data_IF_320559956732
#
_entry.id   IF_320559956732
#
_cell.length_a   1.000
_cell.length_b   1.000
_cell.length_c   1.000
_cell.angle_alpha   90.00
_cell.angle_beta   90.00
_cell.angle_gamma   90.00
#
_symmetry.space_group_name_H-M   'P 1'
#
loop_
_entity.id
_entity.type
_entity.pdbx_description
1 polymer ?
#
# COMPACT_ATOMS: atom_id res chain seq x y z
N UNK A 1 16.54 -1.53 11.56
CA UNK A 1 15.66 -2.93 11.56
C UNK A 1 14.29 -2.92 11.92
N UNK A 2 13.31 -2.78 12.80
CA UNK A 2 11.80 -2.16 12.52
C UNK A 2 11.68 -1.52 11.40
N UNK A 3 12.40 -0.10 11.67
CA UNK A 3 12.10 0.85 10.32
C UNK A 3 12.19 0.47 8.64
N UNK A 4 13.14 -0.43 8.72
CA UNK A 4 14.12 -0.28 7.46
C UNK A 4 12.87 -1.78 7.20
N UNK A 5 11.86 -2.11 7.31
CA UNK A 5 11.03 -2.91 7.05
C UNK A 5 9.51 -2.94 6.86
N UNK A 6 9.60 -1.61 7.55
CA UNK A 6 8.22 -0.80 7.16
C UNK A 6 7.09 -0.51 8.82
N UNK A 7 7.83 -1.47 9.46
CA UNK A 7 7.17 -1.60 10.61
C UNK A 7 7.28 -0.70 12.20
N UNK A 8 7.91 0.48 11.62
CA UNK A 8 7.94 1.76 12.88
C UNK A 8 6.78 2.20 13.24
N UNK A 9 5.95 2.61 14.10
CA UNK A 9 4.83 3.12 14.57
C UNK A 9 4.99 4.65 14.84
N UNK A 10 5.11 5.38 13.85
CA UNK A 10 5.78 6.62 13.74
C UNK A 10 4.52 7.24 14.70
N UNK A 11 3.25 7.06 15.07
CA UNK A 11 2.63 7.60 15.72
C UNK A 11 2.94 8.00 17.53
N UNK A 12 3.70 6.78 17.41
CA UNK A 12 4.81 6.44 18.83
C UNK A 12 6.37 6.94 18.83
N UNK A 13 6.76 7.62 17.68
CA UNK A 13 7.85 7.99 17.69
C UNK A 13 8.75 8.60 18.75
N UNK A 14 8.30 9.63 19.30
CA UNK A 14 8.29 10.57 20.42
C UNK A 14 7.88 9.91 21.90
N UNK A 15 7.64 8.64 21.86
CA UNK A 15 6.77 8.10 23.15
C UNK A 15 7.55 7.16 23.47
N UNK A 16 7.34 5.87 22.94
CA UNK A 16 7.85 4.68 23.30
C UNK A 16 8.46 3.72 22.45
N UNK A 17 8.48 4.20 20.79
CA UNK A 17 8.54 4.10 19.49
C UNK A 17 7.80 1.98 19.39
N UNK A 18 8.96 1.53 19.40
CA UNK A 18 8.28 -0.56 19.05
C UNK A 18 8.42 -1.37 19.89
N UNK A 19 8.42 -1.11 21.32
CA UNK A 19 8.23 -1.45 22.27
C UNK A 19 8.36 -2.90 22.60
N UNK A 20 9.77 -3.33 22.38
CA UNK A 20 10.41 -4.82 23.16
C UNK A 20 9.84 -4.95 24.06
N UNK A 21 9.35 -5.32 24.53
CA UNK A 21 8.52 -5.98 25.80
C UNK A 21 8.75 -7.57 26.42
N UNK A 22 8.86 -8.51 25.49
CA UNK A 22 8.19 -9.88 25.30
C UNK A 22 9.89 -10.15 24.99
N UNK A 23 10.63 -11.03 25.95
CA UNK A 23 11.88 -11.88 25.10
C UNK A 23 11.91 -13.56 25.68
N UNK A 24 12.03 -14.27 24.54
CA UNK A 24 12.20 -15.44 24.64
C UNK A 24 13.70 -16.17 24.80
N UNK A 25 13.79 -17.02 25.00
CA UNK A 25 15.49 -18.11 24.89
C UNK A 25 14.96 -19.50 24.45
N UNK A 26 15.76 -19.85 23.55
CA UNK A 26 15.69 -21.18 22.67
C UNK A 26 16.72 -21.33 22.14
N UNK A 27 17.18 -23.03 22.08
CA UNK A 27 18.30 -23.60 21.34
C UNK A 27 17.45 -24.54 20.27
N UNK A 28 17.74 -24.25 18.83
CA UNK A 28 17.26 -24.85 17.71
C UNK A 28 18.55 -25.29 17.20
N UNK A 29 18.60 -26.59 17.01
CA UNK A 29 20.03 -27.51 16.27
C UNK A 29 20.92 -27.36 17.77
N UNK A 30 22.15 -26.82 17.19
CA UNK A 30 23.45 -26.42 18.33
C UNK A 30 23.26 -24.46 18.95
N UNK A 31 22.41 -24.12 18.33
CA UNK A 31 21.88 -22.32 17.95
C UNK A 31 21.69 -22.09 19.40
N UNK A 32 22.42 -21.34 20.11
CA UNK A 32 21.04 -20.67 21.06
C UNK A 32 20.39 -19.14 20.35
N UNK A 33 19.33 -18.99 20.49
CA UNK A 33 18.48 -17.92 19.94
C UNK A 33 17.87 -17.49 21.18
N UNK A 34 17.93 -15.83 21.03
CA UNK A 34 16.93 -14.95 21.83
C UNK A 34 15.82 -14.54 20.90
N UNK A 35 14.48 -13.95 21.27
CA UNK A 35 13.31 -13.76 20.39
C UNK A 35 12.80 -12.96 21.24
N UNK A 36 13.06 -11.57 20.53
CA UNK A 36 12.56 -10.42 21.00
C UNK A 36 11.38 -9.59 20.62
N UNK A 37 10.31 -9.45 21.21
CA UNK A 37 8.67 -9.21 20.58
C UNK A 37 8.75 -7.85 21.00
N UNK A 38 8.36 -7.61 19.40
CA UNK A 38 8.26 -6.06 19.17
C UNK A 38 7.00 -5.52 19.22
N UNK A 39 5.78 -5.01 20.48
CA UNK A 39 4.77 -5.07 20.45
C UNK A 39 3.83 -4.23 19.44
N UNK A 40 4.66 -3.02 19.56
CA UNK A 40 3.89 -1.89 18.44
C UNK A 40 4.72 -1.85 17.01
N UNK A 41 5.63 -2.84 17.19
CA UNK A 41 5.91 -3.27 15.43
C UNK A 41 6.16 -4.27 15.16
N UNK A 42 4.79 -4.95 15.95
CA UNK A 42 3.99 -6.51 15.59
C UNK A 42 4.90 -7.17 14.73
N UNK A 43 6.46 -6.86 15.03
CA UNK A 43 7.78 -7.84 14.83
C UNK A 43 8.07 -8.66 15.99
N UNK A 44 9.14 -9.77 15.46
CA UNK A 44 9.85 -10.68 16.44
C UNK A 44 11.37 -10.53 15.95
N UNK A 45 12.39 -10.04 16.57
CA UNK A 45 13.18 -9.96 16.46
C UNK A 45 14.32 -11.14 17.11
N UNK A 46 14.55 -11.93 15.85
CA UNK A 46 15.52 -13.09 16.24
C UNK A 46 17.37 -12.91 16.23
N UNK A 47 17.70 -12.99 17.35
CA UNK A 47 19.27 -13.13 17.80
C UNK A 47 20.26 -14.18 17.90
N UNK A 48 21.03 -14.88 17.30
CA UNK A 48 22.04 -15.61 17.85
C UNK A 48 22.78 -15.01 18.82
N UNK A 49 21.95 -16.09 19.99
CA UNK A 49 22.99 -16.11 20.78
C UNK A 49 24.26 -16.77 21.65
N UNK A 50 25.20 -17.35 20.26
CA UNK A 50 25.90 -18.00 20.65
C UNK A 50 27.10 -17.39 21.57
N UNK A 51 27.25 -15.97 20.74
CA UNK A 51 28.81 -15.41 21.14
C UNK A 51 28.48 -14.62 22.59
N UNK A 52 29.19 -14.70 23.50
CA UNK A 52 28.94 -14.08 25.15
C UNK A 52 28.68 -12.65 24.44
N UNK A 53 28.15 -11.81 25.13
CA UNK A 53 27.50 -10.32 25.25
C UNK A 53 27.46 -10.08 24.05
N UNK A 54 27.56 -10.52 22.78
CA UNK A 54 27.62 -9.81 21.94
C UNK A 54 26.37 -10.51 20.64
N UNK A 55 25.24 -10.70 21.15
CA UNK A 55 24.04 -11.04 20.20
C UNK A 55 23.37 -10.61 18.96
N UNK A 56 23.45 -11.59 17.78
CA UNK A 56 23.24 -11.03 16.41
C UNK A 56 22.04 -10.87 15.43
N UNK A 57 21.45 -10.01 15.11
CA UNK A 57 20.03 -9.76 14.89
C UNK A 57 20.49 -10.41 13.69
N UNK A 58 19.66 -12.04 13.36
CA UNK A 58 19.71 -12.89 12.29
C UNK A 58 18.83 -12.88 11.17
N UNK A 59 17.32 -12.37 12.21
CA UNK A 59 15.85 -11.88 11.12
C UNK A 59 14.88 -11.47 12.04
N UNK A 60 14.32 -11.00 11.04
CA UNK A 60 12.51 -10.19 11.18
C UNK A 60 11.63 -10.90 11.17
N UNK A 61 10.54 -11.20 11.83
CA UNK A 61 9.39 -12.53 11.96
C UNK A 61 8.53 -11.69 12.28
N UNK A 62 7.50 -11.52 11.07
CA UNK A 62 6.22 -10.72 11.19
C UNK A 62 5.23 -11.29 12.40
N UNK A 63 4.72 -10.61 12.61
CA UNK A 63 3.71 -11.07 13.87
C UNK A 63 2.29 -11.02 13.35
N UNK A 64 1.37 -11.34 14.46
CA UNK A 64 0.00 -10.14 14.69
C UNK A 64 0.14 -9.31 15.51
N UNK A 65 -1.15 -8.30 15.76
CA UNK A 65 -1.00 -7.32 16.50
C UNK A 65 -0.64 -7.25 17.99
N UNK A 66 0.01 -6.84 18.57
CA UNK A 66 0.89 -6.45 20.05
C UNK A 66 1.10 -8.05 20.41
N UNK A 67 2.05 -8.51 19.95
CA UNK A 67 2.83 -9.56 20.38
C UNK A 67 3.73 -9.46 21.54
N UNK A 68 2.85 -10.16 22.55
CA UNK A 68 3.26 -10.02 24.42
C UNK A 68 4.00 -11.16 24.91
N UNK A 69 3.59 -12.62 24.03
CA UNK A 69 4.58 -13.62 25.20
C UNK A 69 4.43 -14.70 23.85
N UNK A 70 5.25 -15.68 24.29
CA UNK A 70 5.97 -16.69 23.25
C UNK A 70 6.59 -18.00 23.99
N UNK A 71 6.79 -18.67 23.45
CA UNK A 71 7.31 -20.25 23.91
C UNK A 71 8.25 -20.48 22.63
N UNK A 72 9.22 -21.28 22.80
CA UNK A 72 10.45 -22.24 21.77
C UNK A 72 9.74 -23.32 22.26
N UNK A 73 9.67 -24.19 21.30
CA UNK A 73 9.46 -25.42 21.32
C UNK A 73 10.70 -26.02 20.56
N UNK A 74 11.97 -26.48 21.38
CA UNK A 74 12.87 -27.07 20.49
C UNK A 74 12.97 -28.30 20.10
N UNK A 75 12.02 -29.23 20.61
CA UNK A 75 11.23 -30.42 20.27
C UNK A 75 11.20 -30.79 19.38
N UNK A 76 10.42 -29.36 18.56
CA UNK A 76 9.24 -29.49 16.72
C UNK A 76 9.91 -28.52 16.43
N UNK A 77 11.04 -27.71 16.38
CA UNK A 77 11.46 -26.76 15.84
C UNK A 77 10.88 -25.31 15.53
N UNK A 78 9.88 -25.29 16.72
CA UNK A 78 9.23 -24.14 16.68
C UNK A 78 9.40 -22.95 17.67
N UNK A 79 8.82 -21.82 17.25
CA UNK A 79 8.75 -20.82 17.96
C UNK A 79 7.25 -20.48 17.69
N UNK A 80 6.40 -20.16 18.76
CA UNK A 80 5.18 -19.63 18.73
C UNK A 80 5.06 -18.70 19.60
N UNK A 81 3.98 -17.48 19.26
CA UNK A 81 3.73 -15.97 19.87
C UNK A 81 2.33 -16.06 19.94
N UNK A 82 1.74 -15.59 20.90
CA UNK A 82 0.53 -14.84 21.18
C UNK A 82 0.45 -13.38 21.42
N UNK A 83 -0.42 -12.84 20.46
CA UNK A 83 -0.28 -11.85 20.19
C UNK A 83 -2.27 -11.37 21.32
N UNK A 84 -2.04 -10.22 21.58
CA UNK A 84 -3.34 -9.99 22.61
C UNK A 84 -4.43 -9.21 22.06
N UNK A 85 -4.09 -8.08 20.96
CA UNK A 85 -5.11 -7.57 20.76
C UNK A 85 -6.31 -8.14 19.85
N UNK A 86 -7.49 -8.23 20.30
CA UNK A 86 -8.65 -8.48 19.50
C UNK A 86 -9.66 -7.37 19.59
N UNK A 87 -9.60 -7.16 18.08
CA UNK A 87 -10.59 -6.38 17.36
C UNK A 87 -11.62 -6.27 16.58
N UNK A 88 -12.01 -7.64 16.68
CA UNK A 88 -12.99 -8.23 16.63
C UNK A 88 -14.28 -7.83 16.58
N UNK A 89 -14.80 -7.53 18.01
CA UNK A 89 -15.95 -6.87 18.01
C UNK A 89 -16.12 -5.57 17.50
N UNK A 90 -15.05 -5.33 16.79
CA UNK A 90 -14.83 -3.65 16.10
C UNK A 90 -14.83 -4.21 14.50
N UNK A 91 -14.86 -5.15 14.20
CA UNK A 91 -14.74 -5.93 13.02
C UNK A 91 -13.18 -6.12 12.14
N UNK A 92 -12.53 -5.85 13.00
CA UNK A 92 -10.82 -6.08 12.77
C UNK A 92 -10.18 -7.87 13.16
N UNK A 93 -8.63 -7.10 12.86
CA UNK A 93 -8.48 -8.86 12.95
C UNK A 93 -8.42 -8.94 14.43
N UNK A 94 -8.69 -10.83 14.61
CA UNK A 94 -8.83 -11.32 16.04
C UNK A 94 -7.62 -11.62 16.61
N UNK A 95 -7.12 -11.37 17.93
CA UNK A 95 -6.04 -11.93 18.85
C UNK A 95 -5.96 -13.57 18.18
N UNK A 96 -4.45 -13.94 17.95
CA UNK A 96 -4.04 -15.28 17.61
C UNK A 96 -2.90 -15.19 17.59
N UNK A 97 -2.61 -16.70 17.25
CA UNK A 97 -1.24 -17.71 17.60
C UNK A 97 -0.68 -17.80 16.23
N UNK A 98 0.73 -16.97 16.08
CA UNK A 98 1.23 -17.58 15.56
C UNK A 98 2.42 -18.48 15.39
N UNK A 99 2.81 -19.62 14.40
CA UNK A 99 3.59 -20.28 14.60
C UNK A 99 4.80 -20.36 13.46
N UNK A 100 6.37 -20.47 14.17
CA UNK A 100 7.55 -20.42 13.16
C UNK A 100 7.82 -21.46 13.71
N UNK A 101 8.35 -21.87 12.29
CA UNK A 101 9.17 -23.25 12.09
C UNK A 101 10.56 -23.06 11.68
N UNK A 102 11.63 -23.43 12.34
CA UNK A 102 12.95 -23.31 12.22
C UNK A 102 13.79 -23.94 11.17
N UNK A 103 13.45 -23.63 9.97
CA UNK A 103 13.84 -25.00 8.55
C UNK A 103 15.03 -23.89 7.93
N UNK A 104 15.73 -24.63 7.02
CA UNK A 104 16.86 -24.50 6.09
C UNK A 104 16.18 -24.12 4.52
N UNK A 105 15.47 -22.90 5.03
CA UNK A 105 14.81 -22.35 4.19
C UNK A 105 15.31 -20.77 3.61
N UNK A 106 14.67 -20.36 2.41
CA UNK A 106 14.85 -18.84 2.04
C UNK A 106 13.71 -17.84 3.21
N UNK A 107 13.88 -17.27 3.77
CA UNK A 107 12.94 -16.14 4.47
C UNK A 107 12.04 -15.61 3.41
N UNK A 108 10.13 -16.09 3.58
CA UNK A 108 9.38 -15.46 3.48
C UNK A 108 9.19 -13.80 3.61
N UNK A 109 9.82 -12.95 4.45
CA UNK A 109 9.33 -11.63 4.86
C UNK A 109 10.91 -11.53 5.62
N UNK A 110 11.28 -10.50 5.12
CA UNK A 110 10.47 -9.23 4.85
C UNK A 110 10.31 -9.22 2.80
N UNK A 111 9.13 -8.93 2.29
CA UNK A 111 9.15 -8.71 0.66
C UNK A 111 9.78 -7.71 0.09
N UNK A 112 9.77 -6.35 1.05
CA UNK A 112 10.20 -5.65 0.22
C UNK A 112 11.16 -4.49 1.70
N UNK A 113 12.21 -4.36 1.32
CA UNK A 113 12.95 -3.69 2.81
C UNK A 113 13.63 -2.57 2.42
N UNK A 114 13.92 -1.31 3.33
CA UNK A 114 14.71 -0.28 3.00
C UNK A 114 16.34 -0.91 2.87
N UNK A 115 17.14 0.15 2.41
CA UNK A 115 18.88 -0.46 1.69
C UNK A 115 19.06 -0.03 3.12
N UNK A 116 19.36 -0.95 4.19
CA UNK A 116 20.19 -0.49 5.34
C UNK A 116 21.83 0.03 5.19
N UNK A 117 22.35 -0.31 4.21
CA UNK A 117 23.50 0.24 4.07
C UNK A 117 23.63 1.90 4.07
N UNK A 118 22.20 2.27 3.62
CA UNK A 118 22.49 3.87 3.55
C UNK A 118 22.33 4.86 4.73
N UNK A 119 22.56 5.95 5.00
CA UNK A 119 22.87 6.79 6.00
C UNK A 119 22.39 8.22 5.90
N UNK A 120 21.11 9.23 6.02
CA UNK A 120 20.39 8.13 7.30
C UNK A 120 19.48 6.88 6.46
N UNK A 121 18.85 6.02 7.17
CA UNK A 121 17.97 4.73 6.54
C UNK A 121 16.79 5.70 6.08
N UNK A 122 16.27 4.88 5.23
CA UNK A 122 14.68 5.42 4.60
C UNK A 122 13.86 4.48 5.69
N UNK A 123 12.89 4.99 6.21
CA UNK A 123 11.73 4.84 7.14
C UNK A 123 10.78 4.90 6.17
N UNK A 124 9.82 3.78 6.23
CA UNK A 124 8.38 3.51 5.27
C UNK A 124 7.60 2.83 5.85
N UNK A 125 6.41 3.36 5.35
CA UNK A 125 5.35 2.26 6.09
C UNK A 125 4.06 2.71 4.69
N UNK A 126 3.00 2.44 5.34
CA UNK A 126 1.77 2.67 5.00
C UNK A 126 1.84 2.76 2.65
N UNK A 127 2.29 1.98 2.28
CA UNK A 127 2.61 2.42 1.17
C UNK A 127 1.16 1.95 0.14
N UNK A 128 0.60 3.15 -0.53
CA UNK A 128 -0.44 3.56 -0.57
C UNK A 128 -0.58 3.81 -2.34
N UNK A 129 0.26 3.53 -3.14
CA UNK A 129 -0.08 3.35 -4.79
C UNK A 129 1.10 3.16 -5.46
N UNK A 130 1.16 2.65 -6.52
CA UNK A 130 2.47 2.04 -7.14
C UNK A 130 2.71 1.85 -9.23
N UNK A 131 3.78 2.61 -9.07
CA UNK A 131 3.88 3.40 -10.17
C UNK A 131 5.15 2.70 -10.77
N UNK A 132 5.46 2.48 -12.35
CA UNK A 132 6.86 1.36 -12.90
C UNK A 132 7.27 3.17 -13.62
N UNK A 133 8.57 2.62 -13.61
CA UNK A 133 9.48 3.83 -14.59
C UNK A 133 9.21 3.12 -16.03
N UNK A 134 8.80 4.14 -16.89
CA UNK A 134 8.54 3.76 -18.40
C UNK A 134 9.63 3.60 -19.37
N UNK A 135 11.15 3.60 -18.95
CA UNK A 135 12.08 3.00 -19.65
C UNK A 135 12.76 1.97 -18.54
N UNK A 136 12.80 1.93 -17.14
CA UNK A 136 13.49 0.65 -16.57
C UNK A 136 12.27 -0.11 -15.91
N UNK A 137 12.53 -1.26 -16.53
CA UNK A 137 11.31 -2.47 -15.59
C UNK A 137 11.83 -3.19 -14.27
N UNK A 138 12.70 -2.43 -13.57
CA UNK A 138 13.08 -2.82 -12.58
C UNK A 138 13.07 -1.88 -11.63
N UNK A 139 13.00 -0.66 -11.82
CA UNK A 139 12.46 0.70 -11.28
C UNK A 139 11.02 0.88 -10.98
N UNK A 140 10.39 0.71 -9.93
CA UNK A 140 9.34 0.90 -9.11
C UNK A 140 9.30 2.48 -8.29
N UNK A 141 8.23 2.88 -8.64
CA UNK A 141 7.85 4.47 -7.69
C UNK A 141 6.62 4.00 -6.73
N UNK A 142 6.30 4.09 -5.26
CA UNK A 142 5.53 4.04 -4.05
C UNK A 142 5.36 5.32 -3.14
N UNK A 143 4.54 5.75 -3.04
CA UNK A 143 3.50 6.90 -2.57
C UNK A 143 3.29 6.16 -0.77
N UNK A 144 3.57 7.01 -0.20
CA UNK A 144 2.80 6.84 1.30
C UNK A 144 1.53 7.85 2.12
N UNK A 145 0.95 7.31 2.32
CA UNK A 145 -0.47 8.30 2.68
C UNK A 145 -0.22 8.60 3.96
N UNK A 146 -1.46 9.67 4.04
CA UNK A 146 -1.17 10.66 5.21
C UNK A 146 -0.95 10.17 6.52
N UNK A 147 -0.57 8.64 7.02
CA UNK A 147 -0.29 8.32 7.75
C UNK A 147 0.97 8.89 8.72
N UNK A 148 2.35 9.07 7.80
CA UNK A 148 3.00 9.83 7.85
C UNK A 148 3.22 11.32 6.93
N UNK A 149 1.91 11.74 7.60
CA UNK A 149 1.84 13.49 7.01
C UNK A 149 2.65 14.70 7.17
N UNK A 150 4.20 14.00 8.06
CA UNK A 150 4.74 14.76 8.28
C UNK A 150 5.83 14.52 7.30
N UNK A 151 5.76 13.80 6.28
CA UNK A 151 6.60 13.18 5.25
C UNK A 151 6.48 12.68 4.30
N UNK A 152 5.58 13.42 3.21
CA UNK A 152 5.11 12.78 2.16
C UNK A 152 5.88 12.43 1.17
N UNK A 153 6.11 11.13 0.75
CA UNK A 153 7.53 10.49 -0.15
C UNK A 153 6.63 9.87 -1.50
N UNK A 154 8.19 9.73 -2.08
CA UNK A 154 7.65 8.93 -3.21
C UNK A 154 9.10 7.70 -2.97
N UNK A 155 8.83 7.13 -2.39
CA UNK A 155 10.04 5.88 -2.87
C UNK A 155 10.19 5.29 -3.94
N UNK A 156 11.84 5.48 -4.08
CA UNK A 156 12.30 4.23 -5.11
C UNK A 156 12.99 3.10 -5.06
N UNK A 157 12.25 1.99 -5.76
CA UNK A 157 12.27 0.46 -5.37
C UNK A 157 13.07 0.12 -6.73
N UNK A 158 13.42 -0.85 -6.52
CA UNK A 158 14.49 -1.89 -7.33
C UNK A 158 13.60 -3.51 -6.65
N UNK A 159 13.09 -3.82 -7.91
CA UNK A 159 12.19 -5.12 -8.06
C UNK A 159 13.17 -6.17 -8.32
N UNK A 160 14.27 -5.60 -9.10
CA UNK A 160 15.11 -7.10 -8.98
C UNK A 160 15.69 -7.69 -7.90
N UNK A 161 15.89 -6.89 -6.89
CA UNK A 161 16.33 -7.48 -5.97
C UNK A 161 15.48 -8.51 -5.19
N UNK A 162 15.41 -9.36 -4.16
CA UNK A 162 15.01 -10.38 -3.18
C UNK A 162 15.19 -10.51 -2.28
N UNK A 163 14.27 -9.64 -0.98
CA UNK A 163 13.42 -8.97 -1.53
C UNK A 163 13.35 -7.54 -1.96
N UNK A 164 12.64 -6.96 -2.89
CA UNK A 164 12.44 -5.50 -3.05
C UNK A 164 12.88 -5.17 -3.01
N UNK A 165 13.98 -3.76 -3.05
CA UNK A 165 14.56 -3.22 -2.13
C UNK A 165 14.32 -1.17 -2.39
N UNK A 166 14.09 -0.67 -1.42
CA UNK A 166 13.60 1.03 -1.02
C UNK A 166 14.98 1.38 -0.95
N UNK A 167 15.36 2.06 -2.40
CA UNK A 167 16.69 2.57 -2.84
C UNK A 167 17.27 3.87 -2.52
N UNK A 168 15.82 4.91 -2.40
CA UNK A 168 15.80 6.41 -2.48
C UNK A 168 14.55 6.56 -1.64
N UNK A 169 14.61 8.45 -1.67
CA UNK A 169 13.40 8.52 -1.11
C UNK A 169 13.20 10.45 -1.89
N UNK A 170 12.21 10.48 -2.63
CA UNK A 170 11.96 11.95 -3.23
C UNK A 170 10.37 12.80 -1.91
N UNK A 171 11.38 13.59 -1.27
CA UNK A 171 10.43 14.11 -0.37
C UNK A 171 9.28 14.99 -0.88
N UNK A 172 7.93 14.89 -0.78
CA UNK A 172 7.23 16.10 -1.77
C UNK A 172 6.96 16.97 -0.59
N UNK A 173 7.53 18.33 -1.76
CA UNK A 173 7.35 20.01 -0.87
C UNK A 173 6.65 20.59 -1.79
N UNK A 174 6.55 21.68 -0.37
CA UNK A 174 5.91 22.98 -0.93
C UNK A 174 6.53 24.36 -0.50
N UNK A 175 7.07 24.64 -1.33
CA UNK A 175 7.79 25.94 -1.28
C UNK A 175 9.29 25.61 -0.37
N UNK A 176 9.74 24.18 -0.51
CA UNK A 176 10.88 23.58 -0.08
C UNK A 176 11.14 23.24 1.89
N UNK A 177 9.46 23.18 1.91
CA UNK A 177 9.16 22.30 3.08
C UNK A 177 8.43 21.06 2.83
N UNK A 178 8.47 20.41 3.65
CA UNK A 178 7.35 18.52 3.69
C UNK A 178 5.89 19.44 3.24
N UNK A 179 5.59 18.91 2.11
CA UNK A 179 3.86 19.36 1.91
C UNK A 179 3.20 18.92 2.68
N UNK A 180 2.32 20.09 3.82
CA UNK A 180 1.51 19.36 4.71
C UNK A 180 -0.10 19.41 3.85
N UNK A 181 -1.16 18.52 4.49
CA UNK A 181 -2.28 18.54 3.89
C UNK A 181 -2.28 17.65 2.57
N UNK A 182 -1.45 16.69 2.82
CA UNK A 182 -1.25 15.24 2.01
C UNK A 182 -1.69 14.14 2.40
N UNK A 183 -2.74 13.55 1.45
CA UNK A 183 -3.23 12.25 1.55
C UNK A 183 -2.66 11.07 0.46
N UNK A 184 -2.51 10.83 0.02
CA UNK A 184 -1.70 10.54 -1.23
C UNK A 184 -1.62 8.89 -1.45
N UNK A 185 -2.49 8.35 -2.24
CA UNK A 185 -2.96 7.23 -2.81
C UNK A 185 -2.67 6.81 -3.67
N UNK A 186 -2.18 7.58 -4.81
CA UNK A 186 -2.10 7.14 -6.34
C UNK A 186 -0.76 8.21 -6.90
N UNK A 187 0.21 7.25 -7.19
CA UNK A 187 1.31 7.79 -8.26
C UNK A 187 1.28 7.48 -10.19
N UNK A 188 1.60 8.52 -10.53
CA UNK A 188 1.73 8.03 -12.03
C UNK A 188 3.32 8.80 -12.61
N UNK A 189 3.76 8.24 -13.34
CA UNK A 189 5.21 9.12 -13.49
C UNK A 189 4.35 10.16 -14.47
N UNK A 190 5.02 11.84 -15.00
CA UNK A 190 4.74 12.30 -15.46
C UNK A 190 5.44 11.95 -17.44
N UNK A 191 6.55 10.96 -17.39
CA UNK A 191 7.37 10.63 -18.57
C UNK A 191 8.40 11.82 -18.81
N UNK A 192 8.64 12.45 -18.30
CA UNK A 192 9.63 13.65 -18.08
C UNK A 192 10.50 14.04 -16.45
N UNK A 193 10.37 13.01 -15.73
CA UNK A 193 11.55 12.98 -14.72
C UNK A 193 10.22 13.20 -13.60
N UNK A 194 9.18 13.89 -13.75
CA UNK A 194 7.91 14.16 -12.46
C UNK A 194 7.11 13.03 -12.31
N UNK A 195 6.45 13.54 -11.36
CA UNK A 195 5.06 12.76 -10.88
C UNK A 195 3.88 13.45 -11.01
N UNK A 196 2.31 12.69 -11.42
CA UNK A 196 1.28 12.84 -11.08
C UNK A 196 0.79 12.56 -9.20
N UNK A 197 0.47 13.02 -8.39
CA UNK A 197 0.40 12.48 -7.48
C UNK A 197 -1.48 12.45 -7.40
N UNK A 198 -2.06 11.33 -7.03
CA UNK A 198 -3.57 11.67 -6.47
C UNK A 198 -3.91 11.73 -5.00
N UNK A 199 -4.02 12.65 -3.87
CA UNK A 199 -4.69 12.94 -2.31
C UNK A 199 -6.04 12.57 -2.36
N UNK A 200 -6.17 11.42 -1.45
CA UNK A 200 -7.88 11.08 -1.13
C UNK A 200 -8.37 12.10 -0.46
N UNK A 201 -8.06 12.86 0.10
CA UNK A 201 -8.45 13.83 0.55
C UNK A 201 -9.30 13.59 1.96
N UNK A 202 -9.86 14.48 2.78
CA UNK A 202 -10.85 14.32 3.93
C UNK A 202 -11.65 15.55 4.37
N UNK A 203 -12.90 16.41 3.99
CA UNK A 203 -13.30 17.47 4.25
C UNK A 203 -13.49 17.47 5.64
N UNK A 204 -13.54 16.65 6.76
CA UNK A 204 -13.68 16.83 8.03
C UNK A 204 -12.36 17.05 8.38
N UNK A 205 -11.34 17.11 7.94
CA UNK A 205 -9.85 16.69 8.34
C UNK A 205 -9.49 18.26 8.02
N UNK A 206 -9.82 18.84 7.30
CA UNK A 206 -9.77 19.87 6.11
C UNK A 206 -8.50 19.46 5.25
N UNK A 207 -8.37 18.71 4.95
CA UNK A 207 -7.41 18.10 3.55
C UNK A 207 -8.56 18.04 2.40
N UNK A 208 -7.68 18.31 1.35
CA UNK A 208 -8.39 18.82 0.23
C UNK A 208 -8.16 17.33 -1.13
N UNK A 209 -9.40 17.13 -1.14
CA UNK A 209 -8.93 16.22 -2.75
C UNK A 209 -8.32 16.86 -3.81
N UNK A 210 -7.62 16.60 -4.39
CA UNK A 210 -6.69 17.00 -5.07
C UNK A 210 -5.69 16.03 -5.86
N UNK A 211 -5.38 16.42 -6.94
CA UNK A 211 -4.05 15.78 -7.96
C UNK A 211 -3.10 16.95 -7.58
N UNK A 212 -1.58 16.40 -7.56
CA UNK A 212 -0.75 17.67 -7.41
C UNK A 212 0.49 17.27 -9.16
N UNK A 213 0.35 17.87 -9.43
CA UNK A 213 2.24 17.51 -9.92
C UNK A 213 3.09 18.26 -9.99
N UNK A 214 4.60 17.14 -9.60
CA UNK A 214 5.67 17.53 -8.63
C UNK A 214 6.81 16.99 -9.41
N UNK A 215 7.90 17.76 -9.83
CA UNK A 215 9.32 17.96 -10.02
C UNK A 215 10.00 16.57 -9.83
N UNK A 216 11.22 15.77 -10.58
CA UNK A 216 11.73 14.92 -10.24
C UNK A 216 12.45 14.96 -9.18
N UNK A 217 12.82 16.43 -8.02
CA UNK A 217 12.94 16.62 -6.99
C UNK A 217 12.19 16.63 -5.63
N UNK A 218 10.72 16.59 -6.24
CA UNK A 218 9.70 16.47 -5.22
C UNK A 218 8.84 17.90 -5.10
N UNK A 219 9.48 18.86 -5.79
CA UNK A 219 8.48 19.99 -5.87
C UNK A 219 7.52 20.10 -6.23
N UNK A 220 6.34 20.60 -5.42
CA UNK A 220 4.87 20.65 -6.10
C UNK A 220 5.05 22.16 -7.06
N UNK A 221 5.09 21.62 -8.43
CA UNK A 221 4.80 22.70 -9.72
C UNK A 221 3.29 22.79 -9.93
N UNK A 222 2.25 22.30 -9.28
CA UNK A 222 0.86 22.51 -9.85
C UNK A 222 0.12 21.67 -9.15
N UNK A 223 -1.10 22.15 -8.85
CA UNK A 223 -2.41 22.10 -7.72
C UNK A 223 -3.51 21.96 -8.85
N UNK A 224 -3.86 21.15 -9.17
CA UNK A 224 -5.34 20.55 -9.51
C UNK A 224 -6.55 20.15 -8.80
N UNK A 225 -7.29 21.19 -8.31
CA UNK A 225 -8.40 21.20 -7.29
C UNK A 225 -9.76 20.63 -7.88
N UNK A 226 -10.42 19.76 -7.49
CA UNK A 226 -11.65 19.03 -7.67
C UNK A 226 -12.89 20.09 -8.36
N UNK A 227 -13.26 20.47 -9.14
CA UNK A 227 -14.52 21.53 -9.11
C UNK A 227 -15.00 21.36 -8.28
N UNK A 228 -16.33 22.09 -8.30
CA UNK A 228 -17.27 22.95 -6.70
C UNK A 228 -18.39 21.76 -7.39
N UNK A 229 -18.76 21.63 -8.53
CA UNK A 229 -20.10 20.62 -9.08
C UNK A 229 -19.69 19.45 -8.28
N UNK A 230 -18.08 18.93 -8.46
CA UNK A 230 -17.80 17.59 -8.13
C UNK A 230 -18.01 17.59 -6.25
N UNK A 231 -17.21 18.59 -5.91
CA UNK A 231 -17.34 18.77 -4.24
C UNK A 231 -18.23 18.66 -3.62
N UNK A 232 -19.64 19.27 -4.48
CA UNK A 232 -21.15 19.36 -3.75
C UNK A 232 -21.34 18.32 -3.10
N UNK A 233 -20.74 17.22 -3.57
CA UNK A 233 -21.25 15.68 -3.02
C UNK A 233 -20.62 14.40 -2.76
N UNK A 234 -19.30 15.36 -1.94
CA UNK A 234 -18.18 14.12 -1.67
C UNK A 234 -17.95 13.61 -0.62
N UNK A 235 -17.64 12.96 -0.33
CA UNK A 235 -17.58 11.98 1.30
C UNK A 235 -15.67 12.46 1.78
N UNK A 236 -15.78 11.51 2.63
CA UNK A 236 -14.48 11.32 3.47
C UNK A 236 -13.45 10.33 2.35
N UNK A 237 -14.50 9.40 1.28
CA UNK A 237 -13.70 8.69 0.84
C UNK A 237 -13.26 9.30 -0.58
N UNK A 238 -12.05 9.20 -1.34
CA UNK A 238 -11.73 9.81 -2.49
C UNK A 238 -10.79 9.26 -3.06
N UNK A 239 -10.12 10.16 -4.46
CA UNK A 239 -9.06 9.37 -5.26
C UNK A 239 -8.50 8.21 -4.87
N UNK A 240 -8.47 7.10 -4.69
CA UNK A 240 -7.36 5.86 -4.87
C UNK A 240 -6.30 5.47 -5.49
N UNK A 241 -5.61 6.06 -6.63
CA UNK A 241 -4.74 5.66 -7.36
C UNK A 241 -4.90 6.98 -8.89
N UNK A 242 -4.25 6.69 -9.78
CA UNK A 242 -3.67 8.13 -10.80
C UNK A 242 -3.43 6.42 -11.74
N UNK A 243 -3.25 7.27 -12.92
CA UNK A 243 -2.82 7.09 -13.85
C UNK A 243 -2.56 7.88 -15.24
N UNK A 244 -2.08 8.21 -16.15
CA UNK A 244 -2.06 8.65 -17.55
C UNK A 244 -2.27 7.86 -18.84
N UNK A 245 -2.68 8.65 -19.74
CA UNK A 245 -3.38 7.95 -20.64
C UNK A 245 -3.14 9.17 -21.74
N UNK A 246 -2.23 8.91 -22.85
CA UNK A 246 -2.01 9.87 -23.95
C UNK A 246 -0.49 10.23 -23.72
N UNK A 247 -0.25 11.81 -24.77
CA UNK A 247 0.98 12.52 -24.14
C UNK A 247 0.50 14.21 -24.74
N UNK A 248 1.21 14.99 -24.23
CA UNK A 248 1.13 16.00 -24.89
C UNK A 248 -0.37 16.82 -24.57
N UNK A 249 -0.72 17.11 -25.62
CA UNK A 249 -2.24 18.03 -25.80
C UNK A 249 -3.27 16.87 -25.35
N UNK A 250 -3.10 16.15 -25.85
CA UNK A 250 -4.26 14.66 -25.56
C UNK A 250 -3.93 13.88 -24.18
N UNK A 251 -2.57 14.08 -23.38
CA UNK A 251 -2.84 13.56 -21.96
C UNK A 251 -3.99 14.04 -21.54
N UNK A 252 -4.42 12.35 -20.61
CA UNK A 252 -6.20 12.54 -19.80
C UNK A 252 -5.35 11.84 -18.41
N UNK A 253 -5.07 12.35 -17.31
CA UNK A 253 -5.50 11.73 -16.13
C UNK A 253 -6.45 11.59 -15.54
N UNK A 254 -6.17 9.82 -15.26
CA UNK A 254 -7.17 8.95 -14.44
C UNK A 254 -6.86 8.76 -13.37
N UNK A 255 -8.65 9.08 -12.33
CA UNK A 255 -8.16 8.16 -11.11
C UNK A 255 -9.37 7.62 -10.92
N UNK A 256 -9.10 6.70 -10.22
CA UNK A 256 -10.67 5.86 -9.28
C UNK A 256 -10.95 6.68 -7.67
N UNK A 257 -12.29 6.85 -7.99
CA UNK A 257 -12.76 7.09 -6.61
C UNK A 257 -12.92 6.11 -5.65
N UNK A 258 -12.91 5.28 -4.76
CA UNK A 258 -12.89 4.72 -3.62
C UNK A 258 -14.46 4.28 -3.76
N UNK A 259 -15.20 4.78 -3.33
CA UNK A 259 -16.33 4.62 -2.77
C UNK A 259 -17.32 5.52 -3.66
N UNK A 260 -18.78 5.44 -3.65
CA UNK A 260 -20.18 6.14 -4.02
C UNK A 260 -20.05 7.57 -3.46
N UNK A 261 -20.16 8.58 -3.76
CA UNK A 261 -20.73 10.22 -3.23
C UNK A 261 -21.98 10.14 -3.22
N UNK A 262 -22.44 10.99 -3.11
CA UNK A 262 -23.68 11.28 -2.73
C UNK A 262 -24.84 11.55 -3.59
N UNK A 263 -24.52 12.22 -5.41
CA UNK A 263 -24.66 11.81 -6.30
C UNK A 263 -24.71 10.52 -7.21
N UNK A 264 -23.62 9.72 -6.74
CA UNK A 264 -23.89 8.46 -7.51
C UNK A 264 -25.01 7.46 -7.27
N UNK A 265 -25.27 6.91 -8.30
CA UNK A 265 -26.22 5.69 -8.40
C UNK A 265 -25.59 4.35 -7.51
N UNK A 266 -26.46 4.01 -6.99
CA UNK A 266 -25.84 2.88 -5.98
C UNK A 266 -25.23 1.96 -6.63
N UNK A 267 -24.28 1.36 -6.50
CA UNK A 267 -23.01 0.28 -6.65
C UNK A 267 -22.38 0.82 -7.72
N UNK A 268 -22.29 1.69 -7.98
CA UNK A 268 -21.75 2.88 -8.80
C UNK A 268 -20.51 3.78 -8.50
N UNK A 269 -19.37 3.57 -8.97
CA UNK A 269 -18.25 5.31 -8.30
C UNK A 269 -17.51 5.50 -9.87
N UNK A 270 -17.24 6.74 -9.77
CA UNK A 270 -16.98 7.16 -11.02
C UNK A 270 -15.13 6.71 -11.08
N UNK A 271 -14.53 6.30 -12.39
CA UNK A 271 -13.57 7.21 -12.92
C UNK A 271 -13.49 8.55 -13.35
N UNK A 272 -12.49 9.74 -12.47
CA UNK A 272 -12.34 10.91 -13.24
C UNK A 272 -11.34 11.03 -14.03
N UNK A 273 -11.70 11.75 -15.21
CA UNK A 273 -10.89 11.92 -15.98
C UNK A 273 -10.23 13.53 -15.69
N UNK A 274 -9.16 13.89 -16.37
CA UNK A 274 -9.00 15.27 -16.08
C UNK A 274 -7.83 15.97 -17.54
N UNK A 275 -8.10 16.30 -18.09
CA UNK A 275 -7.35 17.08 -19.41
C UNK A 275 -6.49 17.88 -19.24
N UNK A 276 -5.09 18.06 -18.39
CA UNK A 276 -4.08 19.24 -18.18
C UNK A 276 -4.15 20.53 -19.53
N UNK A 277 -4.35 20.28 -20.58
CA UNK A 277 -4.68 20.92 -21.63
C UNK A 277 -5.40 22.02 -21.96
N UNK A 278 -6.74 21.33 -21.61
CA UNK A 278 -8.28 22.43 -21.81
C UNK A 278 -8.50 22.34 -20.24
N UNK A 279 -7.68 21.64 -19.05
CA UNK A 279 -8.71 21.99 -17.54
C UNK A 279 -9.89 21.20 -17.41
N UNK A 280 -10.23 20.80 -18.42
CA UNK A 280 -11.55 19.75 -18.84
C UNK A 280 -11.45 18.22 -17.29
N UNK A 281 -12.64 18.49 -16.95
CA UNK A 281 -13.05 17.30 -16.16
C UNK A 281 -14.03 16.70 -16.59
N UNK A 282 -14.16 15.28 -16.64
CA UNK A 282 -14.86 14.02 -16.91
C UNK A 282 -15.36 13.40 -16.64
N UNK A 283 -15.92 12.26 -16.34
CA UNK A 283 -16.47 10.94 -15.80
C UNK A 283 -16.51 9.83 -16.38
N UNK A 284 -16.56 8.56 -16.21
CA UNK A 284 -17.23 7.51 -16.31
C UNK A 284 -17.73 6.99 -14.94
N UNK A 285 -18.93 6.19 -15.00
CA UNK A 285 -19.51 4.91 -14.33
C UNK A 285 -19.06 3.39 -14.09
N UNK A 286 -18.26 3.28 -12.78
CA UNK A 286 -17.65 1.99 -12.89
C UNK A 286 -18.57 1.16 -11.73
N UNK A 287 -18.99 0.11 -12.35
CA UNK A 287 -19.98 -0.67 -11.46
C UNK A 287 -19.09 -1.57 -10.32
N UNK A 288 -19.42 -1.47 -9.15
CA UNK A 288 -19.10 -2.43 -8.02
C UNK A 288 -19.60 -3.68 -7.94
N UNK A 289 -18.87 -4.56 -7.56
CA UNK A 289 -19.17 -5.66 -6.72
C UNK A 289 -19.85 -5.83 -5.62
N UNK A 290 -21.29 -6.26 -5.31
CA UNK A 290 -21.31 -5.67 -3.90
C UNK A 290 -21.15 -7.13 -2.69
N UNK A 291 -20.93 -6.27 -1.69
CA UNK A 291 -20.02 -6.78 -0.86
C UNK A 291 -21.39 -8.20 -0.12
N UNK A 292 -20.01 -8.96 0.90
CA UNK A 292 -20.97 -9.82 1.87
C UNK A 292 -20.91 -9.01 3.01
N UNK A 293 -19.98 -8.97 3.10
CA UNK A 293 -20.01 -8.08 4.32
C UNK A 293 -18.99 -6.52 4.29
N UNK A 294 -19.56 -5.89 5.29
CA UNK A 294 -18.72 -4.09 5.35
C UNK A 294 -19.00 -3.12 3.75
N UNK A 295 -17.98 -3.17 2.75
CA UNK A 295 -18.21 -2.54 2.04
C UNK A 295 -16.90 -3.45 0.78
N UNK A 296 -17.22 -2.43 -0.57
CA UNK A 296 -16.10 -2.51 -1.66
C UNK A 296 -16.02 -1.30 -1.94
N UNK A 297 -14.90 -0.90 -2.51
CA UNK A 297 -14.32 -0.12 -3.09
C UNK A 297 -13.00 -0.54 -4.08
N UNK A 298 -12.80 0.76 -4.61
CA UNK A 298 -11.26 0.76 -6.00
C UNK A 298 -10.35 1.31 -4.99
N UNK A 299 -9.20 0.67 -5.15
CA UNK A 299 -7.81 0.77 -4.49
C UNK A 299 -6.68 1.81 -5.57
N UNK A 300 -6.71 1.01 -6.76
CA UNK A 300 -6.17 1.41 -7.56
C UNK A 300 -6.51 1.98 -9.09
N UNK A 301 -5.58 2.63 -10.19
CA UNK A 301 -5.53 2.40 -11.40
C UNK A 301 -4.82 2.79 -12.01
N UNK A 302 -4.27 1.86 -13.13
CA UNK A 302 -3.15 1.69 -13.90
C UNK A 302 -3.69 1.08 -15.18
N UNK A 303 -2.84 2.52 -16.34
CA UNK A 303 -3.45 1.77 -17.95
C UNK A 303 -2.09 1.15 -18.63
N UNK A 304 -2.38 0.42 -19.00
CA UNK A 304 -1.31 -0.32 -19.91
C UNK A 304 -1.70 -0.67 -20.93
N UNK A 305 -1.14 -0.84 -21.98
CA UNK A 305 -1.62 -1.40 -23.70
C UNK A 305 -2.44 -0.45 -23.82
N UNK A 306 -4.18 -1.69 -24.23
CA UNK A 306 -5.18 -1.16 -24.82
C UNK A 306 -6.78 -0.96 -23.47
N UNK A 307 -6.20 -1.57 -22.06
CA UNK A 307 -6.80 -1.40 -21.02
C UNK A 307 -6.30 -0.80 -20.27
N UNK A 308 -7.22 -0.37 -19.19
CA UNK A 308 -6.94 0.04 -18.17
C UNK A 308 -7.37 -0.96 -16.27
N UNK A 309 -6.50 -1.05 -15.57
CA UNK A 309 -6.52 -2.19 -14.52
C UNK A 309 -6.54 -1.41 -13.31
N UNK A 310 -8.00 -2.36 -12.66
CA UNK A 310 -8.31 -1.37 -11.26
C UNK A 310 -8.64 -2.17 -9.86
N UNK A 311 -7.52 -2.23 -9.33
CA UNK A 311 -7.98 -2.85 -7.95
C UNK A 311 -9.18 -2.82 -7.57
N UNK A 312 -9.84 -3.62 -7.27
CA UNK A 312 -11.28 -3.59 -6.23
C UNK A 312 -11.41 -4.75 -5.38
N UNK A 313 -11.75 -4.17 -3.93
CA UNK A 313 -11.16 -5.13 -2.59
C UNK A 313 -12.90 -4.75 -1.64
N UNK A 314 -13.06 -5.27 -1.07
CA UNK A 314 -13.64 -5.35 0.22
C UNK A 314 -12.79 -4.94 1.47
N UNK A 315 -13.56 -4.56 2.43
CA UNK A 315 -12.38 -3.76 3.68
C UNK A 315 -12.30 -4.91 4.74
N UNK A 316 -12.43 -6.27 4.04
CA UNK A 316 -12.42 -7.65 5.23
C UNK A 316 -11.04 -7.89 4.99
N UNK A 317 -10.57 -8.66 6.42
CA UNK A 317 -9.33 -9.16 6.59
C UNK A 317 -9.51 -10.62 6.78
N UNK A 318 -8.40 -11.03 6.40
CA UNK A 318 -8.06 -12.94 7.08
C UNK A 318 -9.09 -13.39 6.45
N UNK A 319 -10.17 -14.47 7.12
CA UNK A 319 -10.62 -15.52 6.69
C UNK A 319 -11.92 -14.65 6.35
N UNK A 320 -12.33 -13.78 6.92
CA UNK A 320 -13.46 -12.82 6.38
C UNK A 320 -13.22 -12.38 4.86
N UNK A 321 -11.75 -11.96 4.05
CA UNK A 321 -12.31 -11.63 3.22
C UNK A 321 -12.27 -12.56 1.92
N UNK A 322 -13.03 -11.68 1.39
CA UNK A 322 -14.22 -12.44 -0.29
C UNK A 322 -13.64 -11.62 -1.38
N UNK A 323 -13.26 -10.56 -1.40
CA UNK A 323 -13.07 -9.91 -2.90
C UNK A 323 -12.01 -9.07 -2.57
N UNK A 324 -10.50 -9.48 -3.28
CA UNK A 324 -9.75 -8.82 -3.42
C UNK A 324 -8.74 -8.93 -5.27
N UNK A 325 -9.48 -8.19 -6.17
CA UNK A 325 -9.51 -8.60 -7.55
C UNK A 325 -8.68 -7.50 -8.40
N UNK A 326 -8.16 -7.52 -9.63
CA UNK A 326 -7.67 -7.01 -10.07
C UNK A 326 -8.46 -6.95 -11.67
N UNK A 327 -9.45 -5.93 -11.94
CA UNK A 327 -10.02 -6.02 -12.96
C UNK A 327 -9.23 -5.29 -14.61
N UNK A 328 -10.11 -5.28 -15.46
CA UNK A 328 -9.32 -4.66 -16.74
C UNK A 328 -11.05 -3.85 -17.71
N UNK A 329 -10.53 -2.93 -18.23
CA UNK A 329 -11.55 -2.22 -18.70
C UNK A 329 -10.85 -1.53 -19.87
N UNK A 330 -11.47 -1.63 -21.21
CA UNK A 330 -10.70 -1.43 -22.43
C UNK A 330 -10.85 0.41 -22.27
N UNK A 331 -9.55 0.95 -22.99
CA UNK A 331 -9.46 2.05 -23.16
C UNK A 331 -10.16 2.99 -23.80
N UNK A 332 -11.05 2.08 -25.28
CA UNK A 332 -11.78 2.32 -25.96
C UNK A 332 -13.26 2.83 -24.89
N UNK A 333 -13.21 2.61 -23.78
CA UNK A 333 -14.63 2.65 -23.03
C UNK A 333 -14.42 3.76 -22.30
N UNK A 334 -13.56 3.98 -21.82
CA UNK A 334 -12.72 5.55 -21.07
C UNK A 334 -13.24 6.66 -22.47
N UNK A 335 -14.30 7.20 -22.76
CA UNK A 335 -14.92 8.52 -22.50
C UNK A 335 -15.54 8.84 -21.96
N UNK A 336 -15.14 10.15 -20.90
CA UNK A 336 -15.36 10.39 -20.23
C UNK A 336 -17.00 11.73 -20.93
N UNK A 337 -17.67 11.65 -19.93
CA UNK A 337 -19.04 12.38 -20.14
C UNK A 337 -18.54 13.91 -19.00
N UNK A 338 -19.47 14.90 -19.33
CA UNK A 338 -18.81 16.13 -18.01
C UNK A 338 -19.43 15.94 -16.86
N UNK A 339 -18.59 16.13 -16.02
CA UNK A 339 -19.56 16.55 -14.36
C UNK A 339 -20.95 16.75 -14.51
N UNK A 340 -21.74 15.76 -14.03
CA UNK A 340 -23.14 16.38 -13.49
C UNK A 340 -24.27 16.23 -14.09
N UNK A 341 -23.58 15.27 -15.67
CA UNK A 341 -24.49 14.74 -16.38
C UNK A 341 -24.49 13.30 -16.01
N UNK A 342 -25.33 12.28 -17.10
CA UNK A 342 -25.25 11.19 -16.84
C UNK A 342 -24.30 10.53 -17.35
N UNK A 343 -23.20 9.80 -16.92
CA UNK A 343 -22.27 9.42 -17.33
C UNK A 343 -22.38 7.64 -18.19
N UNK A 344 -21.56 7.34 -18.88
CA UNK A 344 -21.22 6.28 -19.70
C UNK A 344 -21.24 4.84 -18.36
N UNK A 345 -21.80 3.97 -18.51
CA UNK A 345 -21.06 3.05 -17.42
C UNK A 345 -20.24 1.93 -18.15
N UNK A 346 -18.61 1.43 -17.96
CA UNK A 346 -17.81 1.30 -18.41
C UNK A 346 -18.55 -0.61 -18.10
N UNK A 347 -17.56 -1.46 -18.91
CA UNK A 347 -17.59 -2.89 -18.73
C UNK A 347 -16.47 -3.40 -18.01
N UNK A 348 -16.36 -3.99 -17.03
CA UNK A 348 -15.30 -4.00 -16.37
C UNK A 348 -15.05 -5.86 -16.58
N UNK A 349 -13.80 -6.53 -16.98
CA UNK A 349 -13.03 -8.06 -17.16
C UNK A 349 -12.57 -8.69 -16.42
N UNK A 350 -12.74 -9.36 -15.15
CA UNK A 350 -11.83 -10.04 -14.30
C UNK A 350 -10.75 -10.38 -15.33
N UNK A 351 -9.11 -9.50 -14.51
CA UNK A 351 -7.84 -9.93 -14.67
C UNK A 351 -7.16 -10.49 -14.14
N UNK A 352 -7.41 -10.74 -12.54
CA UNK A 352 -7.01 -11.26 -11.61
C UNK A 352 -7.38 -11.69 -10.28
N UNK A 353 -7.20 -12.44 -9.50
CA UNK A 353 -7.67 -12.54 -8.51
C UNK A 353 -6.65 -12.82 -7.55
N UNK A 354 -6.13 -12.09 -6.84
CA UNK A 354 -5.32 -11.82 -5.96
C UNK A 354 -4.95 -11.99 -4.22
N UNK A 355 -6.24 -12.94 -4.26
CA UNK A 355 -6.92 -13.65 -2.84
C UNK A 355 -5.90 -14.71 -2.56
N UNK A 356 -5.75 -15.52 -3.37
CA UNK A 356 -4.62 -16.75 -3.57
C UNK A 356 -2.91 -16.17 -3.21
N UNK A 357 -2.60 -15.14 -4.03
CA UNK A 357 -1.31 -14.83 -3.91
C UNK A 357 -1.45 -14.34 -2.91
N UNK A 358 -2.49 -13.19 -1.79
CA UNK A 358 -1.79 -12.75 -0.68
C UNK A 358 -1.96 -13.81 0.30
N UNK A 359 -3.13 -14.81 0.57
CA UNK A 359 -2.81 -16.07 1.18
C UNK A 359 -1.18 -16.61 1.10
N UNK A 360 -0.93 -16.80 0.13
CA UNK A 360 0.43 -17.14 0.00
C UNK A 360 1.77 -16.85 0.51
N UNK A 361 1.49 -15.42 0.34
CA UNK A 361 2.32 -14.48 0.81
C UNK A 361 2.59 -14.36 1.88
N UNK A 362 1.54 -14.20 2.58
CA UNK A 362 1.45 -14.23 4.24
C UNK A 362 0.96 -15.94 5.13
N UNK A 363 1.50 -16.67 4.32
CA UNK A 363 1.26 -17.97 5.03
C UNK A 363 -0.59 -18.61 5.34
N UNK A 364 -1.32 -17.89 4.33
CA UNK A 364 -3.05 -17.92 4.81
C UNK A 364 -3.80 -16.87 5.31
N UNK A 365 -3.31 -15.49 6.54
CA UNK A 365 -3.16 -13.95 6.99
C UNK A 365 -3.72 -12.87 5.79
N UNK A 366 -4.68 -12.79 4.86
CA UNK A 366 -5.16 -11.88 3.94
C UNK A 366 -5.20 -10.58 4.89
N UNK A 367 -4.36 -9.65 4.59
CA UNK A 367 -4.56 -8.64 4.86
C UNK A 367 -5.58 -7.35 3.88
N UNK A 368 -6.02 -6.12 4.77
CA UNK A 368 -7.32 -5.99 4.18
C UNK A 368 -6.88 -4.80 3.38
N UNK A 369 -5.60 -4.04 2.91
CA UNK A 369 -5.47 -3.29 2.03
C UNK A 369 -4.61 -3.66 1.09
N UNK A 370 -5.20 -3.90 -0.43
CA UNK A 370 -4.13 -4.09 -1.59
C UNK A 370 -4.28 -2.91 -2.44
N UNK A 371 -3.89 -1.81 -1.95
CA UNK A 371 -3.63 -0.24 -2.66
C UNK A 371 -2.38 -0.02 -3.62
N UNK A 372 -1.79 -0.78 -4.23
CA UNK A 372 -0.65 -0.21 -5.30
C UNK A 372 -0.57 -1.22 -6.35
N UNK A 373 -0.57 -1.07 -7.14
CA UNK A 373 -0.67 -1.96 -8.75
C UNK A 373 0.03 -1.35 -9.73
N UNK A 374 0.87 -2.31 -10.65
CA UNK A 374 1.65 -1.66 -11.55
C UNK A 374 2.26 -2.72 -12.58
N UNK A 375 2.61 -2.05 -13.79
CA UNK A 375 2.93 -3.32 -15.37
C UNK A 375 4.14 -2.50 -15.63
N UNK A 376 5.14 -3.32 -15.54
CA UNK A 376 6.74 -2.32 -15.38
C UNK A 376 7.06 -2.23 -17.35
N UNK A 377 7.77 -1.95 -17.64
CA UNK A 377 8.28 -1.97 -19.09
C UNK A 377 8.58 -3.28 -19.79
N UNK A 378 8.84 -4.18 -19.00
CA UNK A 378 9.12 -5.75 -19.46
C UNK A 378 7.38 -6.54 -19.39
N UNK A 379 6.52 -6.04 -18.67
CA UNK A 379 5.27 -6.44 -18.59
C UNK A 379 4.84 -7.20 -17.76
N UNK A 380 6.27 -7.27 -17.05
CA UNK A 380 6.11 -7.93 -15.05
C UNK A 380 5.19 -6.78 -14.46
N UNK A 381 3.58 -7.75 -14.12
CA UNK A 381 2.73 -6.75 -13.09
C UNK A 381 3.13 -7.21 -11.67
N UNK A 382 3.07 -6.17 -10.72
CA UNK A 382 3.59 -5.60 -9.31
C UNK A 382 2.83 -5.16 -8.31
N UNK A 383 2.64 -6.30 -7.34
CA UNK A 383 1.50 -5.35 -6.51
C UNK A 383 2.18 -5.07 -4.80
N UNK A 384 1.47 -4.20 -4.20
CA UNK A 384 1.49 -4.09 -2.67
C UNK A 384 1.05 -3.34 -1.64
N UNK A 385 1.22 -4.16 -0.61
CA UNK A 385 -0.40 -3.59 0.43
C UNK A 385 0.13 -2.53 1.35
N UNK A 386 -0.59 -1.72 1.65
CA UNK A 386 -0.83 -0.93 2.92
C UNK A 386 -0.78 -1.69 3.94
N UNK A 387 -0.22 -1.40 4.86
CA UNK A 387 0.27 -1.94 6.24
C UNK A 387 -0.51 -1.06 7.30
N UNK A 388 -0.93 0.14 7.38
CA UNK A 388 -1.61 1.37 7.67
C UNK A 388 -0.78 1.87 8.81
N UNK A 389 0.72 1.93 8.55
CA UNK A 389 1.67 2.07 9.77
C UNK A 389 1.53 1.25 11.01
N UNK A 390 1.64 0.01 10.94
CA UNK A 390 1.28 -0.66 11.87
C UNK A 390 -0.16 -0.04 13.12
N UNK A 391 -0.85 0.36 12.65
CA UNK A 391 -1.94 1.05 13.48
C UNK A 391 -3.10 0.32 13.20
N UNK A 392 -3.52 -0.76 14.26
CA UNK A 392 -4.67 -1.65 14.43
C UNK A 392 -4.39 -2.68 12.97
N UNK A 393 -3.02 -2.87 12.67
CA UNK A 393 -2.80 -4.07 11.60
C UNK A 393 -1.66 -4.61 11.77
N UNK A 394 -0.94 -5.52 11.53
CA UNK A 394 -0.18 -6.69 11.45
C UNK A 394 1.21 -6.32 10.87
N UNK A 395 1.10 -5.13 10.20
CA UNK A 395 2.30 -4.37 10.15
C UNK A 395 2.58 -4.64 8.51
N UNK A 396 2.90 -6.07 8.19
CA UNK A 396 2.94 -6.91 6.71
C UNK A 396 3.04 -6.20 5.98
N UNK A 397 4.12 -5.76 5.37
CA UNK A 397 3.64 -5.03 3.38
C UNK A 397 4.11 -6.01 2.70
N UNK A 398 3.00 -6.94 1.80
CA UNK A 398 3.47 -7.92 0.82
C UNK A 398 3.68 -7.04 -0.43
N UNK A 399 4.70 -7.74 -1.03
CA UNK A 399 4.79 -6.84 -2.19
C UNK A 399 5.14 -8.59 -3.61
N UNK A 400 4.48 -8.67 -4.29
CA UNK A 400 4.64 -9.66 -5.01
C UNK A 400 4.28 -9.67 -6.54
N UNK A 401 4.61 -10.59 -7.54
CA UNK A 401 4.18 -10.29 -9.19
C UNK A 401 2.64 -10.50 -9.00
N UNK A 402 2.12 -10.60 -9.70
CA UNK A 402 0.71 -10.90 -10.12
C UNK A 402 0.47 -11.23 -12.09
N UNK A 403 -0.05 -13.13 -12.46
CA UNK A 403 -0.05 -13.16 -13.37
C UNK A 403 -1.52 -12.76 -13.86
N UNK A 404 -1.10 -12.30 -15.49
CA UNK A 404 -2.30 -11.31 -15.80
C UNK A 404 -3.08 -12.44 -16.53
N UNK A 405 -4.38 -12.71 -16.74
CA UNK A 405 -5.35 -13.45 -17.93
C UNK A 405 -5.40 -12.91 -19.06
#
# INVERSE_FOLDING_TARGET
AVASIGHFPDKRAGKKGVEPEGMIKGTFGDTNYLFVLSERGSVVGVYDDSAADEPELVQLLPSGLSPESGVAIPARNLLVTANETDLGPDGGVRAHVMLYAYEDAEPNYPQILSDVSRDPLIGFGALSGLAADPSDASKLYAVNDSFYSAQPSIFIIDAKQKPAMITDVIRVTRDGAPAEKLDLEGVATDGNGGFWLASEGNPDKEVPHAVYHVDGTGAITETINLPEALLASQTRFGMEGITTVGEGDDLTLWMAVQREWADDEKGFVKLLAYKPATKEWGAVAYPLETPEKGWVGLSEITANGDNVYIIERDNQIGEAAKLKKLYKVALSEMQPAPIGSQLPVVEKQEAADLLPLMKTASNGFVVDKIEGFTIAADGTAYAVTDNDGVDDSSGETLFFTVSLN
#
